data_IF_645656446569
#
_entry.id   IF_645656446569
#
_cell.length_a   1.000
_cell.length_b   1.000
_cell.length_c   1.000
_cell.angle_alpha   90.00
_cell.angle_beta   90.00
_cell.angle_gamma   90.00
#
_symmetry.space_group_name_H-M   'P 1'
#
loop_
_entity.id
_entity.type
_entity.pdbx_description
1 polymer ?
#
# COMPACT_ATOMS: atom_id res chain seq x y z
N UNK A 1 -12.02 -13.35 4.89
CA UNK A 1 -10.79 -12.35 5.03
C UNK A 1 -10.33 -11.52 3.58
N UNK A 2 -9.23 -12.87 3.44
CA UNK A 2 -8.65 -12.27 1.61
C UNK A 2 -8.84 -11.40 0.87
N UNK A 3 -10.42 -12.14 0.29
CA UNK A 3 -11.07 -11.20 -0.55
C UNK A 3 -11.48 -10.19 -0.45
N UNK A 4 -11.91 -9.57 0.82
CA UNK A 4 -12.30 -8.42 1.97
C UNK A 4 -10.57 -7.05 1.61
N UNK A 5 -9.40 -8.03 2.12
CA UNK A 5 -8.17 -6.92 1.88
C UNK A 5 -8.41 -6.46 0.23
N UNK A 6 -8.07 -7.60 -0.60
CA UNK A 6 -8.15 -6.91 -2.46
C UNK A 6 -9.41 -6.27 -2.38
N UNK A 7 -10.36 -6.05 -2.30
CA UNK A 7 -11.67 -5.58 -2.74
C UNK A 7 -11.26 -3.89 -1.67
N UNK A 8 -10.95 -4.21 -0.45
CA UNK A 8 -10.65 -2.48 -0.52
C UNK A 8 -9.68 -2.03 -0.60
N UNK A 9 -8.60 -2.99 -0.88
CA UNK A 9 -7.62 -1.92 -1.46
C UNK A 9 -7.49 -1.55 -2.99
N UNK A 10 -8.33 -2.01 -3.70
CA UNK A 10 -8.78 -1.61 -4.87
C UNK A 10 -9.72 -0.87 -4.86
N UNK A 11 -11.08 -0.15 -3.94
CA UNK A 11 -11.58 0.78 -3.60
C UNK A 11 -11.23 1.88 -3.13
N UNK A 12 -9.86 2.06 -2.09
CA UNK A 12 -8.85 2.69 -1.78
C UNK A 12 -8.25 3.22 -2.94
N UNK A 13 -7.92 2.47 -3.60
CA UNK A 13 -6.95 3.08 -4.84
C UNK A 13 -7.35 3.67 -5.91
N UNK A 14 -8.94 3.47 -6.52
CA UNK A 14 -9.81 4.49 -6.82
C UNK A 14 -9.94 5.04 -6.73
N UNK A 15 -10.29 5.37 -5.45
CA UNK A 15 -10.94 6.66 -4.51
C UNK A 15 -9.42 7.49 -4.42
N UNK A 16 -8.38 7.65 -4.24
CA UNK A 16 -7.50 8.32 -4.02
C UNK A 16 -6.82 8.47 -5.26
N UNK A 17 -6.61 7.90 -6.47
CA UNK A 17 -6.31 8.64 -7.59
C UNK A 17 -7.62 9.76 -8.11
N UNK A 18 -9.08 9.16 -7.77
CA UNK A 18 -9.96 10.42 -8.34
C UNK A 18 -9.63 11.30 -7.20
N UNK A 19 -9.42 11.65 -5.99
CA UNK A 19 -9.09 12.46 -5.46
C UNK A 19 -7.81 13.38 -5.30
N UNK A 20 -6.38 12.63 -5.86
CA UNK A 20 -5.62 13.24 -6.49
C UNK A 20 -5.64 13.69 -7.78
N UNK A 21 -6.49 13.52 -8.79
CA UNK A 21 -6.38 14.21 -9.77
C UNK A 21 -7.28 15.49 -9.80
N UNK A 22 -7.84 16.09 -8.84
CA UNK A 22 -8.96 17.23 -8.57
C UNK A 22 -8.10 18.02 -7.42
N UNK A 23 -6.86 17.47 -7.24
CA UNK A 23 -6.20 18.44 -5.94
C UNK A 23 -4.69 18.48 -6.47
N UNK A 24 -4.00 19.75 -7.17
CA UNK A 24 -2.87 20.01 -6.84
C UNK A 24 -2.34 20.53 -5.96
N UNK A 25 -0.72 20.53 -6.09
CA UNK A 25 0.01 20.93 -4.88
C UNK A 25 -0.20 22.26 -4.51
N UNK A 26 -1.02 23.69 -5.20
CA UNK A 26 -1.35 24.09 -4.30
C UNK A 26 -2.52 24.15 -3.64
N UNK A 27 -3.82 23.36 -3.62
CA UNK A 27 -4.83 22.96 -2.92
C UNK A 27 -4.75 22.06 -1.80
N UNK A 28 -3.35 20.85 -1.98
CA UNK A 28 -2.96 20.21 -0.93
C UNK A 28 -2.27 21.05 0.14
N UNK A 29 -2.13 22.33 0.07
CA UNK A 29 -0.89 22.97 0.68
C UNK A 29 -1.84 24.11 1.46
N UNK A 30 -3.50 24.06 0.33
CA UNK A 30 -4.22 25.54 1.44
C UNK A 30 -5.35 24.91 1.81
N UNK A 31 -5.53 23.09 1.86
CA UNK A 31 -6.71 22.60 1.98
C UNK A 31 -6.80 21.64 3.07
N UNK A 32 -6.79 22.02 4.33
CA UNK A 32 -6.67 20.62 5.10
C UNK A 32 -7.65 19.68 4.79
N UNK A 33 -8.78 19.50 4.46
CA UNK A 33 -9.48 18.71 4.21
C UNK A 33 -9.12 17.39 3.26
N UNK A 34 -8.65 18.27 1.68
CA UNK A 34 -8.17 17.88 0.81
C UNK A 34 -6.93 17.13 1.21
N UNK A 35 -6.23 17.74 2.17
CA UNK A 35 -4.83 16.93 2.81
C UNK A 35 -5.06 15.74 3.45
N UNK A 36 -6.33 15.83 3.75
CA UNK A 36 -6.47 14.51 5.49
C UNK A 36 -6.82 13.48 4.25
N UNK A 37 -7.45 13.74 3.35
CA UNK A 37 -8.20 12.56 2.41
C UNK A 37 -7.04 11.88 2.04
N UNK A 38 -6.57 12.57 1.36
CA UNK A 38 -5.24 11.72 0.63
C UNK A 38 -4.52 11.35 1.41
N UNK A 39 -4.02 11.71 2.56
CA UNK A 39 -3.49 11.07 3.45
C UNK A 39 -3.57 10.00 4.22
N UNK A 40 -4.92 10.08 4.81
CA UNK A 40 -5.62 8.79 5.08
C UNK A 40 -5.51 7.39 3.67
N UNK A 41 -5.87 8.19 2.85
CA UNK A 41 -5.88 6.91 1.72
C UNK A 41 -4.88 6.43 1.55
N UNK A 42 -3.55 7.12 1.89
CA UNK A 42 -2.13 6.46 1.58
C UNK A 42 -1.66 5.71 3.07
N UNK A 43 -2.15 6.01 3.86
CA UNK A 43 -2.09 5.46 5.14
C UNK A 43 -2.97 3.93 5.18
N UNK A 44 -4.09 4.28 4.46
CA UNK A 44 -4.79 2.76 4.22
C UNK A 44 -4.45 2.35 3.45
N UNK A 45 -3.67 2.14 2.15
CA UNK A 45 -3.22 1.31 1.01
C UNK A 45 -1.87 0.69 1.79
N UNK A 46 -1.35 1.51 2.28
CA UNK A 46 0.12 0.83 2.69
C UNK A 46 -0.27 0.04 4.13
N UNK A 47 -1.28 -0.03 4.54
CA UNK A 47 -1.27 -0.65 6.08
C UNK A 47 -2.15 -1.98 4.94
N UNK A 48 -2.81 -1.74 4.21
CA UNK A 48 -3.59 -2.80 3.57
C UNK A 48 -2.51 -3.52 3.09
N UNK A 49 -1.88 -3.54 2.20
CA UNK A 49 -0.49 -4.14 1.44
C UNK A 49 0.30 -4.75 2.56
N UNK A 50 0.57 -4.28 3.66
CA UNK A 50 1.35 -5.04 4.83
C UNK A 50 0.47 -6.29 5.47
N UNK A 51 -1.27 -6.03 5.21
CA UNK A 51 -2.16 -6.87 5.51
C UNK A 51 -2.45 -8.31 4.64
N UNK A 52 -1.89 -7.87 3.73
CA UNK A 52 -2.26 -8.36 2.46
C UNK A 52 -0.87 -9.34 2.13
N UNK A 53 0.12 -9.33 2.87
CA UNK A 53 1.55 -9.78 2.94
C UNK A 53 1.77 -10.70 3.75
N UNK A 54 1.05 -10.37 5.36
CA UNK A 54 0.77 -11.06 6.41
C UNK A 54 0.19 -12.43 6.66
N UNK A 55 -0.82 -12.03 5.28
CA UNK A 55 -2.00 -13.08 4.55
C UNK A 55 -1.33 -14.49 4.02
N UNK A 56 -0.43 -13.67 3.26
CA UNK A 56 0.70 -14.15 2.34
C UNK A 56 1.33 -15.02 3.07
N UNK A 57 2.20 -14.79 4.25
CA UNK A 57 3.04 -15.61 5.24
C UNK A 57 2.20 -16.60 5.65
N UNK A 58 1.32 -16.00 6.35
CA UNK A 58 0.45 -16.91 6.90
C UNK A 58 -0.23 -18.23 6.37
N UNK A 59 -0.52 -18.45 5.53
CA UNK A 59 -0.53 -19.63 4.35
C UNK A 59 0.68 -20.37 3.99
N UNK A 60 1.50 -19.46 4.07
CA UNK A 60 2.55 -20.38 3.35
C UNK A 60 3.36 -20.84 5.04
N UNK A 61 2.76 -20.91 5.61
CA UNK A 61 3.42 -20.72 7.04
C UNK A 61 4.54 -20.10 8.02
N UNK A 62 4.76 -19.31 7.03
CA UNK A 62 6.31 -18.61 7.53
C UNK A 62 6.02 -17.77 8.45
N UNK A 63 6.94 -17.31 9.65
CA UNK A 63 6.52 -16.43 10.95
C UNK A 63 6.66 -14.75 10.08
N UNK A 64 5.73 -13.42 10.61
CA UNK A 64 5.65 -12.25 10.37
C UNK A 64 6.32 -11.82 11.01
N UNK A 65 7.54 -10.70 10.71
CA UNK A 65 9.01 -10.10 10.84
C UNK A 65 7.89 -8.94 11.83
N UNK A 66 8.98 -8.05 12.63
CA UNK A 66 8.31 -7.08 13.22
C UNK A 66 7.63 -5.79 13.00
N UNK A 67 8.86 -5.65 11.58
CA UNK A 67 8.58 -4.27 10.82
C UNK A 67 7.94 -4.04 9.57
N UNK A 68 7.07 -3.29 9.10
CA UNK A 68 5.72 -2.99 8.25
C UNK A 68 6.67 -3.62 6.92
N UNK A 69 7.68 -2.88 6.97
CA UNK A 69 9.00 -3.10 5.78
C UNK A 69 9.39 -4.69 5.24
N UNK A 70 9.86 -4.97 6.60
CA UNK A 70 10.42 -6.11 6.26
C UNK A 70 8.98 -7.70 6.12
N UNK A 71 7.87 -7.30 6.44
CA UNK A 71 7.06 -8.20 6.63
C UNK A 71 6.44 -8.28 5.05
N UNK A 72 6.73 -7.04 4.27
CA UNK A 72 6.68 -7.01 2.78
C UNK A 72 7.48 -8.06 2.29
N UNK A 73 8.75 -7.65 2.70
CA UNK A 73 10.17 -7.97 1.84
C UNK A 73 10.05 -9.71 1.97
N UNK A 74 9.61 -10.45 3.19
CA UNK A 74 9.47 -11.31 3.64
C UNK A 74 8.25 -12.33 2.38
N UNK A 75 7.91 -11.67 1.67
CA UNK A 75 6.79 -12.03 0.68
C UNK A 75 7.82 -12.25 -0.86
N UNK A 76 9.31 -12.04 -0.78
CA UNK A 76 10.33 -12.11 -2.43
C UNK A 76 10.28 -13.89 -1.91
N UNK A 77 10.36 -15.13 -1.57
CA UNK A 77 10.18 -16.00 -1.83
C UNK A 77 8.97 -16.38 -2.81
N UNK A 78 7.82 -15.77 -2.65
CA UNK A 78 6.45 -16.50 -3.09
C UNK A 78 5.99 -15.72 -4.23
N UNK A 79 6.56 -14.51 -4.12
CA UNK A 79 6.09 -13.13 -5.18
C UNK A 79 7.31 -12.51 -6.36
N UNK A 80 8.17 -12.77 -5.66
CA UNK A 80 9.77 -12.51 -6.23
C UNK A 80 9.92 -10.87 -6.02
N UNK A 81 10.70 -9.93 -7.22
CA UNK A 81 11.42 -9.25 -6.95
C UNK A 81 9.75 -7.58 -6.89
N UNK A 82 9.37 -7.89 -7.02
CA UNK A 82 7.88 -6.91 -7.07
C UNK A 82 8.09 -6.29 -5.67
N UNK A 83 8.28 -7.15 -4.51
CA UNK A 83 8.51 -7.04 -2.80
C UNK A 83 9.83 -5.59 -3.09
N UNK A 84 9.88 -5.28 -3.68
CA UNK A 84 11.58 -4.11 -4.04
C UNK A 84 10.93 -2.83 -4.13
N UNK A 85 9.91 -2.79 -5.22
CA UNK A 85 9.08 -1.48 -5.54
C UNK A 85 8.28 -1.49 -4.05
N UNK A 86 7.72 -2.48 -3.54
CA UNK A 86 6.76 -1.88 -2.57
C UNK A 86 7.00 -1.67 -1.27
N UNK A 87 7.64 -2.11 -0.56
CA UNK A 87 8.62 -2.12 0.50
C UNK A 87 9.04 -0.70 1.15
N UNK A 88 9.75 -0.18 -0.25
CA UNK A 88 10.18 1.79 0.07
C UNK A 88 8.88 2.45 0.55
N UNK A 89 7.57 1.94 -0.13
CA UNK A 89 6.75 2.98 0.28
C UNK A 89 5.92 2.72 1.84
N UNK A 90 6.48 1.95 2.77
CA UNK A 90 6.62 2.01 4.20
C UNK A 90 7.05 3.54 4.69
N UNK A 91 8.26 3.62 4.38
CA UNK A 91 8.78 4.80 5.10
C UNK A 91 8.14 6.30 4.30
N UNK A 92 7.40 6.54 3.53
CA UNK A 92 6.51 7.79 2.82
C UNK A 92 5.29 7.34 4.26
N UNK A 93 4.87 6.19 3.89
CA UNK A 93 3.81 6.10 5.08
C UNK A 93 4.55 7.03 6.79
N UNK A 94 5.23 6.43 6.98
CA UNK A 94 5.79 6.72 7.94
C UNK A 94 6.06 7.96 8.40
N UNK A 95 6.98 8.59 7.21
CA UNK A 95 6.75 10.28 6.83
C UNK A 95 5.78 10.75 7.39
N UNK A 96 4.55 10.35 6.61
CA UNK A 96 3.39 11.79 6.80
C UNK A 96 2.91 11.08 8.04
N UNK A 97 3.11 9.64 8.78
CA UNK A 97 2.60 9.74 10.30
C UNK A 97 3.24 10.37 11.46
N UNK A 98 4.02 10.68 11.34
CA UNK A 98 5.46 11.39 12.46
C UNK A 98 5.82 12.59 11.86
N UNK A 99 5.05 13.21 10.79
CA UNK A 99 5.55 15.06 10.48
C UNK A 99 4.47 15.54 10.53
N UNK A 100 3.83 15.55 11.25
CA UNK A 100 2.24 16.21 11.07
C UNK A 100 2.26 18.03 10.89
N UNK A 101 3.58 18.48 10.58
CA UNK A 101 3.58 19.89 11.01
C UNK A 101 4.09 19.94 9.05
N UNK A 102 4.39 19.13 8.80
CA UNK A 102 4.60 19.06 7.50
C UNK A 102 3.48 18.44 6.50
N UNK A 103 3.76 19.45 5.13
CA UNK A 103 2.65 18.51 4.25
C UNK A 103 3.64 17.32 3.32
N UNK A 104 2.87 16.90 2.86
CA UNK A 104 3.75 16.02 2.28
C UNK A 104 3.22 15.54 0.64
N UNK A 105 3.35 16.34 0.20
CA UNK A 105 2.77 16.31 -0.95
C UNK A 105 3.84 15.58 -1.96
N UNK A 106 5.50 15.49 -1.63
CA UNK A 106 5.98 14.67 -2.65
C UNK A 106 5.88 12.78 -2.35
N UNK A 107 5.39 13.02 -0.87
CA UNK A 107 5.29 11.34 -0.62
C UNK A 107 3.37 10.95 -1.81
N UNK A 108 2.78 11.81 -1.72
CA UNK A 108 1.44 12.10 -2.23
C UNK A 108 1.90 11.71 -3.61
N UNK A 109 2.52 11.89 -4.34
CA UNK A 109 3.01 11.84 -5.83
C UNK A 109 4.20 10.41 -6.00
N UNK A 110 4.91 10.28 -4.69
CA UNK A 110 5.38 8.98 -5.40
C UNK A 110 4.90 7.84 -5.11
N UNK A 111 3.71 7.67 -4.14
CA UNK A 111 2.39 6.45 -4.22
C UNK A 111 1.47 6.78 -5.56
N UNK A 112 1.49 7.86 -6.21
CA UNK A 112 0.74 7.87 -7.15
C UNK A 112 1.53 7.11 -8.49
N UNK A 113 2.85 7.49 -8.35
CA UNK A 113 3.32 6.66 -9.56
C UNK A 113 3.89 5.41 -9.52
N UNK A 114 3.80 5.29 -7.96
CA UNK A 114 3.64 2.97 -7.71
C UNK A 114 2.47 2.41 -7.47
N UNK A 115 0.91 3.21 -8.11
CA UNK A 115 -0.03 2.55 -8.19
C UNK A 115 -0.31 1.01 -9.06
N UNK A 116 0.32 1.67 -10.27
CA UNK A 116 0.66 0.09 -11.32
C UNK A 116 1.50 -0.96 -10.93
N UNK A 117 2.67 -0.68 -9.68
CA UNK A 117 3.24 -1.29 -8.96
C UNK A 117 2.58 -2.01 -8.17
N UNK A 118 1.97 -1.54 -7.34
CA UNK A 118 1.00 -1.58 -6.00
C UNK A 118 0.11 -3.19 -6.74
N UNK A 119 -0.74 -2.74 -7.79
CA UNK A 119 -1.82 -3.42 -8.68
C UNK A 119 -1.19 -4.88 -8.70
N UNK A 120 0.18 -4.94 -9.13
CA UNK A 120 1.05 -5.99 -9.56
C UNK A 120 1.32 -7.13 -8.83
N UNK A 121 1.78 -6.16 -7.29
CA UNK A 121 1.64 -7.09 -6.12
C UNK A 121 0.30 -7.72 -5.70
N UNK A 122 -0.21 -6.88 -5.80
CA UNK A 122 -1.64 -7.29 -5.15
C UNK A 122 -2.07 -8.61 -5.84
N UNK A 123 -2.13 -8.27 -7.31
CA UNK A 123 -2.20 -9.50 -8.21
C UNK A 123 -1.51 -11.25 -8.06
N UNK A 124 -0.16 -10.76 -7.94
CA UNK A 124 0.86 -11.61 -8.09
C UNK A 124 0.35 -12.23 -6.44
N UNK A 125 0.38 -11.94 -5.37
CA UNK A 125 -0.21 -12.21 -4.22
C UNK A 125 -1.87 -13.09 -4.21
N UNK A 126 -2.17 -12.35 -4.87
CA UNK A 126 -3.81 -13.46 -4.96
C UNK A 126 -3.55 -14.45 -5.89
N UNK A 127 -3.10 -14.60 -7.06
CA UNK A 127 -3.04 -15.80 -7.93
C UNK A 127 -2.00 -16.79 -7.43
N UNK A 128 -1.28 -16.02 -6.19
CA UNK A 128 -0.44 -17.37 -5.56
C UNK A 128 -1.21 -18.10 -4.32
N UNK A 129 -2.29 -17.00 -3.84
CA UNK A 129 -2.83 -17.90 -2.59
C UNK A 129 -4.13 -18.29 -3.50
N UNK A 130 -4.63 -18.56 -4.88
CA UNK A 130 -5.36 -19.23 -5.21
C UNK A 130 -4.92 -20.34 -6.15
N UNK A 131 -3.69 -20.44 -6.36
CA UNK A 131 -2.88 -21.65 -6.44
C UNK A 131 -2.93 -22.71 -5.47
N UNK A 132 -2.45 -22.24 -4.34
CA UNK A 132 -2.55 -22.96 -2.59
C UNK A 132 -3.66 -23.60 -2.59
N UNK A 133 -4.87 -22.59 -2.66
CA UNK A 133 -6.35 -23.17 -2.28
C UNK A 133 -7.04 -24.05 -3.58
N UNK A 134 -5.72 -24.45 -4.42
CA UNK A 134 -6.45 -26.27 -5.65
C UNK A 134 -5.70 -27.08 -5.30
N UNK A 135 -4.63 -26.74 -4.30
CA UNK A 135 -4.00 -28.17 -4.01
C UNK A 135 -4.34 -29.12 -2.82
#
# INVERSE_FOLDING_TARGET
KVEQLFSFLNETMEYFLSRVEAVDRDRYFADRDKRNILDKSINDIILCLVDISEECLKKHKRAIPDTYRDTILACHEFVGDIVLKIAPLVKHRNEMIHQYLKVNWQNIIVVKNKIEDIRQFALTVNNKLLEMDKQ
#
